data_IF_280134891755
#
_entry.id   IF_280134891755
#
_cell.length_a   1.000
_cell.length_b   1.000
_cell.length_c   1.000
_cell.angle_alpha   90.00
_cell.angle_beta   90.00
_cell.angle_gamma   90.00
#
_symmetry.space_group_name_H-M   'P 1'
#
loop_
_entity.id
_entity.type
_entity.pdbx_description
1 polymer ?
#
# COMPACT_ATOMS: atom_id res chain seq x y z
N UNK A 1 -7.54 -13.58 -5.56
CA UNK A 1 -7.85 -13.59 -4.39
C UNK A 1 -6.57 -12.02 -3.81
N UNK A 2 -7.20 -11.29 -2.62
CA UNK A 2 -6.07 -10.53 -2.40
C UNK A 2 -5.56 -10.64 -1.36
N UNK A 3 -3.98 -10.78 -1.94
CA UNK A 3 -2.94 -11.23 -0.32
C UNK A 3 -2.04 -10.66 0.11
N UNK A 4 -0.91 -10.84 1.06
CA UNK A 4 -0.48 -9.61 1.46
C UNK A 4 0.82 -9.78 0.80
N UNK A 5 1.01 -8.13 0.32
CA UNK A 5 2.41 -7.63 -0.36
C UNK A 5 1.45 -7.78 -1.76
N UNK A 6 0.44 -7.80 -2.06
CA UNK A 6 0.12 -7.73 -3.27
C UNK A 6 -0.27 -5.46 -3.85
N UNK A 7 -0.09 -5.25 -4.94
CA UNK A 7 -0.26 -3.66 -5.03
C UNK A 7 -1.41 -3.78 -5.69
N UNK A 8 -2.32 -2.56 -5.27
CA UNK A 8 -3.35 -2.43 -6.40
C UNK A 8 -3.34 -1.33 -6.69
N UNK A 9 -4.39 -0.48 -7.58
CA UNK A 9 -4.06 1.02 -7.71
C UNK A 9 -5.50 1.09 -7.52
N UNK A 10 -6.00 2.20 -6.70
CA UNK A 10 -7.62 2.47 -6.30
C UNK A 10 -7.81 3.92 -6.41
N UNK A 11 -9.13 3.92 -6.05
CA UNK A 11 -9.37 5.67 -6.04
C UNK A 11 -9.61 5.47 -4.70
N UNK A 12 -8.63 6.72 -4.12
CA UNK A 12 -8.39 6.94 -2.53
C UNK A 12 -9.27 8.39 -2.49
N UNK A 13 -9.43 9.03 -2.67
CA UNK A 13 -10.20 10.24 -2.76
C UNK A 13 -11.72 10.40 -3.59
N UNK A 14 -12.43 9.79 -3.50
CA UNK A 14 -13.90 10.05 -4.21
C UNK A 14 -14.72 11.12 -3.42
N UNK A 15 -14.43 11.90 -2.56
CA UNK A 15 -14.73 12.72 -2.46
C UNK A 15 -14.97 14.38 -2.86
N UNK A 16 -15.41 15.02 -2.98
CA UNK A 16 -14.87 16.39 -3.31
C UNK A 16 -14.84 16.83 -4.87
N UNK A 17 -15.03 16.38 -5.69
CA UNK A 17 -15.05 16.48 -6.76
C UNK A 17 -13.39 17.76 -7.10
N UNK A 18 -12.55 17.10 -6.20
CA UNK A 18 -11.08 17.85 -7.04
C UNK A 18 -10.86 16.82 -7.88
N UNK A 19 -9.97 17.66 -8.62
CA UNK A 19 -9.67 16.57 -10.09
C UNK A 19 -8.74 15.91 -9.96
N UNK A 20 -7.74 15.81 -8.69
CA UNK A 20 -7.02 14.69 -8.37
C UNK A 20 -6.99 13.21 -8.47
N UNK A 21 -8.23 12.96 -8.27
CA UNK A 21 -8.41 12.00 -8.21
C UNK A 21 -7.75 10.95 -9.12
N UNK A 22 -7.21 10.48 -9.28
CA UNK A 22 -6.62 9.08 -10.50
C UNK A 22 -6.43 7.97 -9.29
N UNK A 23 -5.99 6.72 -9.94
CA UNK A 23 -5.55 5.91 -8.95
C UNK A 23 -4.53 6.05 -8.66
N UNK A 24 -4.21 5.58 -7.25
CA UNK A 24 -3.18 5.57 -6.66
C UNK A 24 -2.55 4.17 -6.15
N UNK A 25 -1.31 3.71 -5.93
CA UNK A 25 -1.16 2.40 -5.55
C UNK A 25 -1.10 2.04 -3.81
N UNK A 26 -1.51 1.06 -3.43
CA UNK A 26 -1.14 0.56 -1.83
C UNK A 26 -1.10 -0.44 -2.04
N UNK A 27 -0.32 -0.64 -1.02
CA UNK A 27 0.55 -1.92 -0.16
C UNK A 27 -0.49 -3.16 0.33
N UNK A 28 -1.04 -3.82 0.11
CA UNK A 28 -1.70 -4.86 0.76
C UNK A 28 -0.99 -5.38 2.16
N UNK A 29 -1.28 -5.03 3.50
CA UNK A 29 -0.94 -5.46 4.78
C UNK A 29 -1.43 -7.00 5.23
N UNK A 30 -2.44 -7.11 5.17
CA UNK A 30 -3.06 -8.13 5.70
C UNK A 30 -3.17 -9.67 4.94
N UNK A 31 -3.08 -11.01 5.48
CA UNK A 31 -2.96 -11.92 4.97
C UNK A 31 -4.09 -12.22 3.89
N UNK A 32 -4.37 -13.42 3.42
CA UNK A 32 -5.50 -13.32 2.05
C UNK A 32 -6.51 -14.14 2.63
N UNK A 33 -6.03 -15.11 4.28
CA UNK A 33 -7.12 -15.21 4.96
C UNK A 33 -8.02 -13.89 5.47
N UNK A 34 -6.97 -12.97 6.12
CA UNK A 34 -8.20 -12.10 6.81
C UNK A 34 -8.69 -11.47 5.27
N UNK A 35 -7.99 -11.32 4.34
CA UNK A 35 -8.97 -10.51 3.35
C UNK A 35 -9.94 -11.30 2.81
N UNK A 36 -10.26 -12.27 3.07
CA UNK A 36 -11.28 -13.26 2.96
C UNK A 36 -12.58 -13.07 3.69
N UNK A 37 -12.39 -12.36 4.38
CA UNK A 37 -13.52 -12.42 5.73
C UNK A 37 -13.68 -10.74 5.68
N UNK A 38 -12.91 -10.02 5.17
CA UNK A 38 -13.22 -8.11 5.55
C UNK A 38 -12.48 -7.39 5.04
N UNK A 39 -12.60 -6.47 4.71
CA UNK A 39 -11.60 -5.74 3.92
C UNK A 39 -9.92 -5.54 4.21
N UNK A 40 -9.24 -5.56 3.49
CA UNK A 40 -7.83 -5.46 3.89
C UNK A 40 -7.31 -4.18 4.63
N UNK A 41 -6.42 -4.26 5.33
CA UNK A 41 -5.62 -2.79 5.91
C UNK A 41 -4.48 -2.93 4.89
N UNK A 42 -4.71 -1.86 4.34
CA UNK A 42 -3.50 -1.33 3.20
C UNK A 42 -2.80 -0.25 3.94
N UNK A 43 -1.70 0.28 3.06
CA UNK A 43 -0.76 1.23 3.49
C UNK A 43 -0.32 2.34 2.18
N UNK A 44 -0.46 3.85 1.93
CA UNK A 44 -0.57 4.35 0.93
C UNK A 44 0.84 3.88 0.18
N UNK A 45 0.95 4.18 -1.08
CA UNK A 45 2.45 4.27 -1.51
C UNK A 45 2.90 5.63 -2.02
N UNK A 46 3.47 6.45 -1.86
CA UNK A 46 4.18 7.70 -2.27
C UNK A 46 5.04 7.78 -3.29
N UNK A 47 4.88 8.67 -4.16
CA UNK A 47 6.09 8.78 -5.35
C UNK A 47 6.41 10.30 -5.21
N UNK A 48 7.79 10.49 -6.06
CA UNK A 48 8.52 11.37 -5.76
C UNK A 48 9.32 11.95 -4.69
N UNK A 49 9.68 13.10 -3.96
CA UNK A 49 10.20 13.63 -3.06
C UNK A 49 9.72 13.16 -1.88
N UNK A 50 9.10 12.65 -1.58
CA UNK A 50 8.41 12.67 -0.36
C UNK A 50 9.33 11.45 0.31
N UNK A 51 9.73 10.32 0.32
CA UNK A 51 10.97 9.47 0.71
C UNK A 51 11.52 10.33 1.99
N UNK A 52 11.85 10.82 1.83
CA UNK A 52 12.87 11.58 2.84
C UNK A 52 12.28 11.85 4.24
N UNK A 53 11.18 12.30 3.86
CA UNK A 53 10.60 12.75 4.76
C UNK A 53 10.13 11.70 5.78
N UNK A 54 9.65 10.33 5.17
CA UNK A 54 9.33 9.48 5.96
C UNK A 54 10.26 7.96 6.05
N UNK A 55 11.53 8.76 6.58
CA UNK A 55 12.10 7.65 6.55
C UNK A 55 12.18 6.76 7.29
N UNK A 56 11.75 7.03 8.50
CA UNK A 56 11.84 6.25 9.65
C UNK A 56 10.72 5.05 9.62
N UNK A 57 9.92 5.62 8.47
CA UNK A 57 8.76 4.55 8.37
C UNK A 57 8.48 3.97 7.11
N UNK A 58 9.18 4.28 6.16
CA UNK A 58 8.28 4.06 4.53
C UNK A 58 9.70 2.77 4.05
N UNK A 59 9.14 2.31 3.59
CA UNK A 59 9.71 1.13 2.49
C UNK A 59 9.97 1.30 1.17
N UNK A 60 11.25 1.77 0.35
CA UNK A 60 11.32 2.06 -0.85
C UNK A 60 11.13 1.45 -2.04
N UNK A 61 10.24 1.01 -2.68
CA UNK A 61 9.90 0.31 -3.64
C UNK A 61 10.81 0.07 -4.97
N UNK A 62 11.33 1.44 -4.84
CA UNK A 62 12.03 1.57 -6.47
C UNK A 62 13.07 0.22 -7.11
N UNK A 63 14.16 0.11 -5.77
CA UNK A 63 14.68 -0.96 -6.72
C UNK A 63 14.21 -2.25 -6.77
N UNK A 64 13.12 -2.74 -6.08
CA UNK A 64 12.59 -4.04 -6.21
C UNK A 64 11.41 -4.27 -6.81
N UNK A 65 10.66 -3.43 -7.30
CA UNK A 65 9.70 -3.48 -8.13
C UNK A 65 9.46 -3.14 -9.78
N UNK A 66 8.80 -3.89 -10.41
CA UNK A 66 9.04 -3.72 -12.04
C UNK A 66 7.91 -2.58 -12.46
N UNK A 67 6.79 -2.43 -11.98
CA UNK A 67 5.59 -1.44 -12.33
C UNK A 67 5.34 -0.60 -11.26
N UNK A 68 5.97 -0.56 -10.11
CA UNK A 68 5.70 0.66 -9.09
C UNK A 68 6.87 0.70 -8.75
N UNK A 69 6.79 2.39 -8.27
CA UNK A 69 7.78 3.17 -7.96
C UNK A 69 7.51 3.58 -6.98
N UNK A 70 7.91 4.07 -5.58
CA UNK A 70 7.96 5.07 -4.97
C UNK A 70 8.24 4.50 -3.05
N UNK A 71 7.61 4.69 -2.56
CA UNK A 71 7.66 4.20 -1.09
C UNK A 71 6.11 4.12 -0.39
N UNK A 72 5.85 3.03 0.43
CA UNK A 72 5.46 2.32 1.24
C UNK A 72 5.34 2.94 2.83
N UNK A 73 4.08 3.79 2.85
CA UNK A 73 4.02 4.94 4.05
C UNK A 73 3.20 3.94 5.43
N UNK A 74 4.16 3.39 5.87
CA UNK A 74 3.99 2.07 7.18
C UNK A 74 3.17 2.82 7.65
N UNK A 75 3.38 4.14 7.96
CA UNK A 75 2.52 4.91 9.57
C UNK A 75 1.02 5.41 8.98
N UNK A 76 0.58 5.54 7.77
CA UNK A 76 -0.69 5.82 7.61
C UNK A 76 -1.20 4.40 6.90
N UNK A 77 -1.26 3.25 8.05
CA UNK A 77 -2.61 2.26 7.66
C UNK A 77 -3.91 2.74 7.70
N UNK A 78 -4.59 1.86 6.60
CA UNK A 78 -5.83 2.42 6.43
C UNK A 78 -6.64 0.95 6.14
N UNK A 79 -8.00 0.80 6.37
CA UNK A 79 -8.80 -0.26 5.63
C UNK A 79 -9.30 0.06 4.09
N UNK A 80 -9.17 -0.44 3.07
CA UNK A 80 -10.23 -0.16 2.33
C UNK A 80 -10.68 -0.76 1.30
N UNK A 81 -11.94 -1.32 0.97
CA UNK A 81 -12.72 -2.00 0.55
C UNK A 81 -12.05 -1.64 -1.39
N UNK A 82 -11.65 -2.80 -1.71
CA UNK A 82 -10.46 -2.64 -2.74
C UNK A 82 -11.48 -2.79 -3.83
N UNK A 83 -12.49 -3.27 -4.05
CA UNK A 83 -13.87 -3.72 -5.02
C UNK A 83 -14.47 -2.23 -5.33
N UNK A 84 -14.63 -1.92 -3.97
CA UNK A 84 -15.61 -0.70 -4.02
C UNK A 84 -14.95 0.53 -4.86
N UNK A 85 -13.28 0.47 -4.21
CA UNK A 85 -12.66 1.51 -5.14
C UNK A 85 -12.14 1.40 -6.53
N UNK A 86 -12.48 0.42 -7.06
CA UNK A 86 -12.74 -0.03 -8.36
C UNK A 86 -11.26 -0.28 -8.15
N UNK A 87 -10.40 -1.05 -7.40
CA UNK A 87 -9.31 -1.70 -7.41
C UNK A 87 -8.83 -2.67 -8.52
N UNK A 88 -7.38 -2.33 -8.79
CA UNK A 88 -6.96 -3.01 -9.76
C UNK A 88 -5.64 -4.09 -9.47
N UNK A 89 -4.99 -5.18 -9.30
CA UNK A 89 -3.84 -5.70 -8.87
C UNK A 89 -3.06 -5.19 -9.75
N UNK A 90 -1.41 -4.65 -9.39
CA UNK A 90 -0.61 -4.73 -10.29
C UNK A 90 0.94 -5.30 -10.29
N UNK A 91 1.16 -5.85 -9.45
CA UNK A 91 2.55 -6.30 -8.86
C UNK A 91 2.29 -6.65 -7.44
N UNK A 92 2.87 -7.86 -7.10
CA UNK A 92 2.91 -8.30 -5.89
C UNK A 92 4.21 -7.88 -5.29
N UNK A 93 4.80 -7.60 -4.14
CA UNK A 93 6.08 -7.57 -4.04
C UNK A 93 7.17 -8.58 -3.34
N UNK A 94 8.06 -8.84 -3.49
CA UNK A 94 8.74 -9.57 -3.54
C UNK A 94 8.80 -9.86 -1.49
N UNK A 95 9.41 -11.19 -0.93
CA UNK A 95 9.45 -11.26 0.18
C UNK A 95 10.12 -10.65 0.88
N UNK A 96 11.12 -9.63 0.78
CA UNK A 96 12.25 -9.28 1.53
C UNK A 96 11.60 -7.55 1.88
N UNK A 97 10.40 -7.14 0.52
CA UNK A 97 9.72 -5.77 1.10
C UNK A 97 8.33 -5.96 1.86
N UNK A 98 8.08 -7.51 1.98
CA UNK A 98 6.83 -7.64 2.68
C UNK A 98 7.63 -7.61 4.24
N UNK A 99 8.31 -8.35 4.16
CA UNK A 99 8.96 -8.66 5.65
C UNK A 99 9.79 -7.14 6.22
N UNK A 100 9.85 -5.95 5.41
CA UNK A 100 10.63 -4.69 5.98
C UNK A 100 9.35 -3.99 6.13
N UNK A 101 8.22 -3.97 5.73
CA UNK A 101 7.13 -3.33 5.34
C UNK A 101 6.63 -3.71 6.67
N UNK A 102 6.34 -5.43 7.17
CA UNK A 102 6.11 -5.40 8.27
C UNK A 102 6.92 -5.57 9.74
N UNK A 103 8.13 -5.72 9.39
CA UNK A 103 8.96 -4.68 10.64
C UNK A 103 8.57 -3.68 10.75
N UNK A 104 8.79 -2.98 9.93
CA UNK A 104 8.14 -1.26 10.46
C UNK A 104 7.17 -0.93 10.80
N UNK A 105 5.64 -1.46 10.37
CA UNK A 105 4.75 -1.48 10.95
C UNK A 105 4.66 -2.14 12.67
N UNK A 106 4.92 -2.99 12.79
CA UNK A 106 5.61 -3.58 14.23
C UNK A 106 6.33 -2.82 15.09
N UNK A 107 7.71 -2.02 14.54
CA UNK A 107 8.03 -1.16 15.43
C UNK A 107 7.28 0.06 15.59
N UNK A 108 6.12 0.38 14.95
CA UNK A 108 5.47 1.52 15.77
C UNK A 108 3.94 1.31 16.33
N UNK A 109 4.14 0.23 16.30
CA UNK A 109 2.48 -0.20 17.48
C UNK A 109 3.35 -1.38 18.59
N UNK A 110 4.35 -1.62 18.51
CA UNK A 110 4.66 -2.80 19.69
C UNK A 110 5.50 -1.95 21.55
#
# INVERSE_FOLDING_TARGET
MIERGDVYFVDLDLSQGREQRGHRPVFVVTTAAFNAITAPLVAPITTGGAFARHRGFAVDLTAHMQKVQGAVLCNQLRTLDLAARNGRFVERAPPAVVDDVLAKIAALIA
#
